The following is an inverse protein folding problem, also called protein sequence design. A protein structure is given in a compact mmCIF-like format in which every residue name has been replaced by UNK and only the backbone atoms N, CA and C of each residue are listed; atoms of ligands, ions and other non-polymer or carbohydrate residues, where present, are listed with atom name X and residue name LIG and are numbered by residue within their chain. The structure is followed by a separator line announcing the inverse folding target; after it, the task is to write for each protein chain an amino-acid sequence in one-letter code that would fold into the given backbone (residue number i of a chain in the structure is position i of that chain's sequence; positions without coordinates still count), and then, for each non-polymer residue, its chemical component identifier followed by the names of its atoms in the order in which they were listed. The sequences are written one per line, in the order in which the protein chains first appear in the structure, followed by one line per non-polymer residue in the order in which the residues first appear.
data_IF_606000181079
#
_entry.id   IF_606000181079
#
_cell.length_a   1.000
_cell.length_b   1.000
_cell.length_c   1.000
_cell.angle_alpha   90.00
_cell.angle_beta   90.00
_cell.angle_gamma   90.00
#
_symmetry.space_group_name_H-M   'P 1'
#
loop_
_entity.id
_entity.type
_entity.pdbx_description
1 polymer ?
#
# COMPACT_ATOMS: atom_id res chain seq x y z
N UNK A 1 14.81 0.81 -16.67
CA UNK A 1 15.28 1.43 -15.24
C UNK A 1 14.65 2.39 -14.90
N UNK A 2 14.10 3.48 -15.49
CA UNK A 2 13.27 4.58 -14.89
C UNK A 2 12.16 4.31 -14.37
N UNK A 3 11.16 3.16 -14.82
CA UNK A 3 10.12 3.14 -14.41
C UNK A 3 10.33 2.45 -13.17
N UNK A 4 11.52 1.47 -13.29
CA UNK A 4 11.29 0.47 -12.02
C UNK A 4 11.96 1.42 -10.99
N UNK A 5 12.66 2.31 -11.27
CA UNK A 5 13.07 3.04 -9.48
C UNK A 5 12.17 4.01 -9.45
N UNK A 6 11.37 4.64 -10.15
CA UNK A 6 9.69 5.32 -9.94
C UNK A 6 8.81 4.61 -8.83
N UNK A 7 9.04 3.27 -9.37
CA UNK A 7 7.99 2.41 -9.10
C UNK A 7 8.36 1.84 -7.12
N UNK A 8 9.88 1.53 -7.26
CA UNK A 8 10.51 1.42 -5.93
C UNK A 8 10.60 2.52 -5.11
N UNK A 9 10.70 4.02 -5.42
CA UNK A 9 10.73 4.46 -4.80
C UNK A 9 9.42 5.13 -4.30
N UNK A 10 8.51 5.15 -5.17
CA UNK A 10 6.94 5.58 -4.95
C UNK A 10 6.35 4.19 -3.84
N UNK A 11 7.00 3.07 -4.03
CA UNK A 11 6.29 1.92 -2.56
C UNK A 11 7.20 2.21 -1.75
N UNK A 12 8.53 2.56 -1.69
CA UNK A 12 8.96 3.17 -0.55
C UNK A 12 7.90 4.47 0.49
N UNK A 13 7.84 5.69 -0.56
CA UNK A 13 6.86 6.38 0.15
C UNK A 13 5.30 5.71 0.25
N UNK A 14 5.13 5.02 -0.18
CA UNK A 14 3.55 4.84 -0.04
C UNK A 14 3.36 4.30 1.43
N UNK A 15 4.07 3.42 2.06
CA UNK A 15 3.94 3.25 3.44
C UNK A 15 3.98 4.56 4.40
N UNK A 16 4.24 5.82 4.22
CA UNK A 16 4.18 7.27 4.81
C UNK A 16 2.19 7.20 4.80
N UNK A 17 1.52 6.43 3.80
CA UNK A 17 0.38 6.53 3.55
C UNK A 17 -1.00 6.91 4.76
N UNK A 18 -0.33 5.26 4.88
CA UNK A 18 -1.45 4.10 6.02
C UNK A 18 -0.89 4.83 7.64
N UNK A 19 0.45 5.53 7.69
CA UNK A 19 0.87 5.88 8.74
C UNK A 19 0.18 7.02 8.84
N UNK A 20 0.01 8.48 7.56
CA UNK A 20 -0.44 9.43 8.00
C UNK A 20 -2.30 9.46 8.27
N UNK A 21 -2.82 8.56 7.76
CA UNK A 21 -4.19 8.15 7.91
C UNK A 21 -4.89 7.74 9.51
N UNK A 22 -3.70 7.15 9.93
CA UNK A 22 -3.83 6.69 11.28
C UNK A 22 -3.09 7.54 12.03
N UNK A 23 -2.61 8.39 11.95
CA UNK A 23 -1.30 9.44 13.04
C UNK A 23 -2.98 10.88 13.23
N UNK A 24 -3.45 10.86 11.38
CA UNK A 24 -4.95 11.66 11.41
C UNK A 24 -6.03 11.86 11.92
N UNK A 25 -6.48 10.06 12.09
CA UNK A 25 -7.37 9.25 13.18
C UNK A 25 -7.23 9.73 14.39
N UNK A 26 -5.68 9.62 14.94
CA UNK A 26 -5.58 9.79 16.57
C UNK A 26 -5.44 11.05 16.68
N UNK A 27 -5.51 11.94 15.86
CA UNK A 27 -5.43 13.32 16.02
C UNK A 27 -6.35 14.33 16.06
N UNK A 28 -7.73 13.16 15.79
CA UNK A 28 -8.90 14.15 15.70
C UNK A 28 -9.48 14.72 14.83
N UNK A 29 -8.67 15.06 13.64
CA UNK A 29 -9.07 15.81 12.42
C UNK A 29 -9.57 14.68 11.74
N UNK A 30 -10.39 15.35 10.78
CA UNK A 30 -11.83 14.26 10.22
C UNK A 30 -11.36 13.28 8.56
N UNK A 31 -11.95 13.31 7.70
CA UNK A 31 -11.97 11.94 7.40
C UNK A 31 -11.49 12.34 5.85
N UNK A 32 -10.33 13.20 5.29
CA UNK A 32 -10.16 13.33 3.83
C UNK A 32 -9.05 12.47 3.41
N UNK A 33 -8.28 11.90 4.17
CA UNK A 33 -7.27 11.39 3.71
C UNK A 33 -7.31 10.23 3.48
N UNK A 34 -8.39 9.26 4.36
CA UNK A 34 -8.23 7.70 4.30
C UNK A 34 -8.98 7.63 2.61
N UNK A 35 -9.87 8.73 2.05
CA UNK A 35 -10.69 8.05 0.82
C UNK A 35 -9.85 8.37 -0.22
N UNK A 36 -8.77 9.19 -0.24
CA UNK A 36 -7.46 9.20 -1.11
C UNK A 36 -6.52 8.17 -1.00
N UNK A 37 -6.43 7.58 0.32
CA UNK A 37 -4.86 6.85 0.28
C UNK A 37 -5.05 5.73 -0.18
N UNK A 38 -6.62 5.15 -0.70
CA UNK A 38 -6.80 3.67 -1.75
C UNK A 38 -6.31 4.18 -2.79
N UNK A 39 -6.53 4.87 -3.03
CA UNK A 39 -6.08 5.24 -4.89
C UNK A 39 -4.65 5.59 -5.19
N UNK A 40 -3.88 5.75 -3.90
CA UNK A 40 -2.27 5.78 -3.71
C UNK A 40 -1.55 4.67 -3.99
N UNK A 41 -2.62 3.92 -3.29
CA UNK A 41 -2.39 2.01 -3.26
C UNK A 41 -2.38 1.61 -4.64
N UNK A 42 -3.26 1.95 -5.59
CA UNK A 42 -3.63 1.58 -6.52
C UNK A 42 -2.38 2.16 -8.00
N UNK A 43 -2.55 3.39 -7.33
CA UNK A 43 -1.54 3.91 -8.48
C UNK A 43 -0.35 2.89 -8.77
N UNK A 44 0.41 2.45 -7.22
CA UNK A 44 1.47 2.01 -7.11
C UNK A 44 1.19 1.09 -7.61
N UNK A 45 0.39 -0.35 -7.49
CA UNK A 45 -0.10 -1.50 -8.03
C UNK A 45 -0.09 -1.63 -9.75
N UNK A 46 -0.49 -0.13 -10.26
CA UNK A 46 -0.95 0.34 -11.65
C UNK A 46 0.37 -0.03 -12.29
N UNK A 47 1.57 1.07 -11.69
CA UNK A 47 2.76 0.86 -12.23
C UNK A 47 3.50 -0.43 -12.30
N UNK A 48 3.42 -1.13 -10.73
CA UNK A 48 3.87 -2.36 -10.68
C UNK A 48 3.61 -3.16 -11.57
N UNK A 49 2.10 -3.49 -12.16
CA UNK A 49 2.24 -4.21 -13.20
C UNK A 49 2.11 -3.88 -14.38
N UNK A 50 2.24 -2.98 -14.80
CA UNK A 50 3.10 -2.41 -16.20
C UNK A 50 4.27 -2.23 -16.30
N UNK A 51 5.59 -2.21 -15.03
CA UNK A 51 6.63 -3.02 -14.89
C UNK A 51 6.36 -4.41 -15.28
N UNK A 52 6.29 -5.12 -14.65
CA UNK A 52 5.29 -6.55 -15.26
C UNK A 52 5.33 -7.19 -16.63
N UNK A 53 4.12 -6.28 -16.95
CA UNK A 53 3.75 -6.26 -18.24
C UNK A 53 5.49 -6.13 -19.63
N UNK A 54 6.23 -5.08 -18.66
CA UNK A 54 6.87 -4.85 -19.77
C UNK A 54 8.63 -5.15 -19.73
N UNK A 55 9.02 -5.23 -18.61
CA UNK A 55 10.36 -5.93 -18.24
C UNK A 55 10.21 -6.79 -17.57
N UNK A 56 9.40 -7.40 -17.24
CA UNK A 56 8.97 -9.19 -16.36
C UNK A 56 10.14 -9.07 -15.04
N UNK A 57 9.98 -7.88 -14.21
CA UNK A 57 11.08 -8.32 -13.02
C UNK A 57 11.11 -10.02 -12.17
N UNK A 58 11.80 -10.56 -12.06
CA UNK A 58 11.28 -11.51 -11.27
C UNK A 58 11.24 -11.19 -9.65
N UNK A 59 9.82 -11.07 -9.07
CA UNK A 59 9.38 -10.89 -8.03
C UNK A 59 8.58 -12.00 -7.41
N UNK A 60 8.80 -12.24 -6.06
CA UNK A 60 7.80 -13.71 -5.76
C UNK A 60 6.72 -13.47 -5.73
N UNK A 61 5.86 -14.18 -6.10
CA UNK A 61 3.96 -14.60 -6.31
C UNK A 61 3.47 -13.52 -5.33
N UNK A 62 4.19 -13.70 -3.65
CA UNK A 62 3.19 -12.61 -2.57
C UNK A 62 3.37 -11.49 -2.61
N UNK A 63 4.33 -11.04 -3.41
CA UNK A 63 4.32 -9.02 -3.40
C UNK A 63 2.83 -8.97 -4.20
N UNK A 64 2.44 -9.28 -5.11
CA UNK A 64 1.38 -8.77 -5.70
C UNK A 64 0.03 -9.14 -5.00
N UNK A 65 -0.07 -10.17 -4.45
CA UNK A 65 -1.36 -10.73 -3.73
C UNK A 65 -1.01 -9.79 -2.37
N UNK A 66 -0.09 -9.48 -1.50
CA UNK A 66 -0.17 -8.47 -0.29
C UNK A 66 -0.34 -7.45 -0.77
N UNK A 67 0.24 -7.08 -1.85
CA UNK A 67 -0.55 -5.44 -2.07
C UNK A 67 -1.97 -5.63 -3.07
N UNK A 68 -2.51 -6.46 -3.54
CA UNK A 68 -4.26 -6.93 -3.66
C UNK A 68 -4.38 -6.54 -2.65
N UNK A 69 -4.72 -7.19 -1.40
CA UNK A 69 -5.18 -7.86 -0.41
C UNK A 69 -5.16 -6.07 0.45
N UNK A 70 -3.99 -5.29 0.39
CA UNK A 70 -3.96 -4.16 0.84
C UNK A 70 -5.03 -3.51 0.42
N UNK A 71 -4.62 -3.32 -0.61
CA UNK A 71 -5.63 -2.27 -1.92
C UNK A 71 -7.74 -2.54 -1.17
N UNK A 72 -7.71 -4.48 -1.51
CA UNK A 72 -8.87 -4.42 -0.64
C UNK A 72 -9.39 -4.53 0.46
N UNK A 73 -8.56 -3.91 1.61
CA UNK A 73 -8.80 -3.64 2.98
C UNK A 73 -8.85 -2.25 3.24
N UNK A 74 -7.72 -1.25 2.36
CA UNK A 74 -7.95 -0.27 2.21
C UNK A 74 -9.56 0.10 1.30
N UNK A 75 -9.97 0.50 0.24
CA UNK A 75 -10.94 0.62 -0.38
C UNK A 75 -12.73 0.51 0.72
N UNK A 76 -12.25 -1.63 1.18
CA UNK A 76 -13.48 -1.62 2.15
C UNK A 76 -13.67 -0.51 3.62
N UNK A 77 -12.61 -0.03 3.91
CA UNK A 77 -12.54 0.93 4.81
C UNK A 77 -12.63 2.22 4.78
N UNK A 78 -12.18 2.54 3.35
CA UNK A 78 -12.25 3.89 3.03
C UNK A 78 -13.45 5.01 3.28
N UNK A 79 -14.72 4.34 3.56
CA UNK A 79 -15.89 5.44 3.81
C UNK A 79 -16.25 4.75 5.49
N UNK A 80 -15.55 4.32 6.38
CA UNK A 80 -15.75 3.99 7.69
C UNK A 80 -15.89 5.53 8.40
N UNK A 81 -17.00 4.92 9.35
CA UNK A 81 -16.73 6.34 10.59
C UNK A 81 -16.56 5.82 11.81
N UNK A 82 -16.33 4.65 11.71
CA UNK A 82 -15.64 3.74 13.24
C UNK A 82 -14.22 4.19 13.03
N UNK A 83 -13.74 4.69 14.47
CA UNK A 83 -12.37 5.07 14.29
C UNK A 83 -11.73 3.87 14.69
N UNK A 84 -11.99 2.90 15.25
CA UNK A 84 -11.30 1.81 16.12
C UNK A 84 -11.06 0.70 14.82
N UNK A 85 -12.44 0.36 13.89
CA UNK A 85 -12.29 -0.43 12.66
C UNK A 85 -11.37 0.67 11.48
N UNK A 86 -11.38 1.35 11.40
CA UNK A 86 -10.25 2.46 10.81
C UNK A 86 -8.71 2.07 10.74
N UNK A 87 -8.54 2.44 12.21
CA UNK A 87 -7.21 2.25 12.97
C UNK A 87 -6.77 1.28 12.46
N UNK A 88 -7.62 -0.18 13.06
CA UNK A 88 -7.26 -1.22 12.78
C UNK A 88 -6.74 -1.78 11.12
N UNK A 89 -7.54 -1.29 10.30
CA UNK A 89 -7.96 -1.93 9.23
C UNK A 89 -6.47 -1.14 8.26
N UNK A 90 -5.72 -0.05 8.67
CA UNK A 90 -5.13 0.82 8.21
C UNK A 90 -3.76 0.56 8.95
N UNK A 91 -3.54 -0.48 10.03
CA UNK A 91 -2.33 -0.60 10.52
C UNK A 91 -2.31 -2.20 9.56
N UNK A 92 -3.83 -3.18 9.34
CA UNK A 92 -3.17 -3.95 8.50
C UNK A 92 -2.75 -3.66 7.04
N UNK A 93 -3.42 -2.87 6.39
CA UNK A 93 -2.93 -2.31 5.06
C UNK A 93 -1.12 -1.81 5.62
N UNK A 94 -0.87 -1.47 6.38
CA UNK A 94 0.61 -0.46 6.41
C UNK A 94 1.31 -2.00 6.21
N UNK A 95 1.18 -3.07 7.82
CA UNK A 95 1.89 -4.39 7.78
C UNK A 95 2.16 -5.03 6.53
N UNK A 96 0.70 -5.22 5.54
CA UNK A 96 0.70 -5.92 4.19
C UNK A 96 1.65 -5.33 3.06
N UNK A 97 1.77 -3.81 3.02
CA UNK A 97 2.65 -3.04 2.02
C UNK A 97 4.10 -3.24 2.54
N UNK A 98 4.60 -3.50 4.18
CA UNK A 98 5.99 -3.74 4.35
C UNK A 98 6.29 -4.77 3.62
N UNK A 99 6.08 -5.76 4.20
CA UNK A 99 5.83 -7.53 4.20
C UNK A 99 6.21 -7.67 2.66
N UNK A 100 5.18 -6.74 2.00
CA UNK A 100 5.27 -6.85 0.38
C UNK A 100 6.64 -6.24 0.03
N UNK A 101 6.57 -4.99 0.37
CA UNK A 101 8.04 -4.57 -0.42
C UNK A 101 9.20 -5.50 0.41
N UNK A 102 9.51 -5.61 1.56
CA UNK A 102 10.68 -6.58 1.95
C UNK A 102 10.44 -7.61 1.42
N UNK A 103 9.74 -8.58 0.78
CA UNK A 103 9.79 -9.65 0.05
C UNK A 103 10.16 -9.40 -1.51
N UNK A 104 9.66 -7.97 -2.10
CA UNK A 104 10.14 -7.76 -3.13
C UNK A 104 11.36 -6.88 -3.34
N UNK A 105 12.23 -6.55 -2.18
CA UNK A 105 13.39 -6.45 -1.99
C UNK A 105 14.59 -7.66 -1.78
N UNK A 106 13.74 -9.28 -1.53
CA UNK A 106 14.64 -9.99 -0.90
C UNK A 106 15.22 -10.27 0.15
N UNK A 107 14.53 -9.06 0.94
CA UNK A 107 14.83 -9.16 2.30
C UNK A 107 13.90 -10.36 3.30
N UNK A 108 12.89 -11.05 2.72
CA UNK A 108 11.83 -11.65 3.04
C UNK A 108 12.01 -12.82 2.03
N UNK A 109 12.07 -13.97 2.32
CA UNK A 109 12.28 -15.10 1.25
C UNK A 109 11.04 -16.09 1.53
N UNK A 110 10.29 -16.17 0.70
CA UNK A 110 8.76 -16.83 0.61
C UNK A 110 8.08 -16.85 -0.74
#
# INVERSE_FOLDING_TARGET
MLLYNVHTWYGHLLQLVPMLVVAFFLLRRGQPVQRIAPVLLDINVAIGLLLWLLDRPSVSIWHPILMFAAIGIAHGVSRSRNRGVVIGAWIGVLALVVISIQIAGGNIRI
#
